data_IF_903584735002
#
_entry.id   IF_903584735002
#
_cell.length_a   1.000
_cell.length_b   1.000
_cell.length_c   1.000
_cell.angle_alpha   90.00
_cell.angle_beta   90.00
_cell.angle_gamma   90.00
#
_symmetry.space_group_name_H-M   'P 1'
#
loop_
_entity.id
_entity.type
_entity.pdbx_description
1 polymer ?
#
# COMPACT_ATOMS: atom_id res chain seq x y z
N UNK A 1 -23.49 22.69 -21.46
CA UNK A 1 -22.43 22.18 -20.51
C UNK A 1 -22.62 21.04 -20.50
N UNK A 2 -22.20 20.06 -21.00
CA UNK A 2 -22.41 18.33 -20.35
C UNK A 2 -22.11 18.60 -18.81
N UNK A 3 -22.93 17.11 -18.69
CA UNK A 3 -22.83 16.34 -17.47
C UNK A 3 -21.74 16.28 -17.12
N UNK A 4 -21.02 16.65 -15.72
CA UNK A 4 -19.08 16.16 -15.20
C UNK A 4 -19.87 14.19 -15.45
N UNK A 5 -18.74 13.30 -15.37
CA UNK A 5 -18.42 12.39 -15.72
C UNK A 5 -18.97 11.60 -14.39
N UNK A 6 -19.45 10.45 -14.31
CA UNK A 6 -20.05 9.98 -12.67
C UNK A 6 -20.19 8.56 -12.56
N UNK A 7 -19.63 8.28 -11.61
CA UNK A 7 -19.81 6.68 -11.56
C UNK A 7 -20.71 6.10 -12.48
N UNK A 8 -21.68 6.07 -12.65
CA UNK A 8 -22.99 5.34 -13.93
C UNK A 8 -22.56 5.90 -14.98
N UNK A 9 -21.38 6.57 -15.09
CA UNK A 9 -21.27 6.92 -16.67
C UNK A 9 -20.24 5.86 -16.85
N UNK A 10 -19.35 5.21 -15.97
CA UNK A 10 -18.17 4.27 -16.13
C UNK A 10 -18.42 2.95 -16.69
N UNK A 11 -17.97 2.28 -17.81
CA UNK A 11 -17.87 0.68 -18.04
C UNK A 11 -16.17 0.12 -18.32
N UNK A 12 -16.41 -0.54 -18.46
CA UNK A 12 -15.17 -1.62 -18.21
C UNK A 12 -14.66 -1.52 -19.97
N UNK A 13 -15.66 -1.46 -20.80
CA UNK A 13 -15.48 -2.03 -22.03
C UNK A 13 -14.95 -0.60 -22.64
N UNK A 14 -14.55 0.86 -22.24
CA UNK A 14 -15.11 1.97 -22.82
C UNK A 14 -14.54 3.13 -21.89
N UNK A 15 -13.27 3.71 -21.93
CA UNK A 15 -13.55 5.00 -21.47
C UNK A 15 -14.12 6.26 -21.96
N UNK A 16 -14.86 6.96 -21.10
CA UNK A 16 -16.05 7.54 -21.47
C UNK A 16 -15.25 8.99 -22.08
N UNK A 17 -15.44 9.64 -23.15
CA UNK A 17 -15.16 11.02 -23.95
C UNK A 17 -15.48 11.85 -22.93
N UNK A 18 -14.46 12.72 -23.12
CA UNK A 18 -14.36 13.82 -22.18
C UNK A 18 -14.71 15.16 -23.30
N UNK A 19 -15.45 16.37 -22.84
CA UNK A 19 -15.28 17.87 -23.16
C UNK A 19 -14.05 18.65 -23.06
N UNK A 20 -13.37 17.65 -22.13
CA UNK A 20 -11.63 18.47 -22.30
C UNK A 20 -10.77 18.35 -23.59
N UNK A 21 -10.06 19.14 -24.07
CA UNK A 21 -9.18 19.17 -24.76
C UNK A 21 -7.76 18.65 -23.95
N UNK A 22 -7.19 18.04 -24.61
CA UNK A 22 -5.47 17.85 -24.08
C UNK A 22 -4.91 19.30 -23.16
N UNK A 23 -4.86 20.08 -24.61
CA UNK A 23 -4.04 21.19 -24.34
C UNK A 23 -4.40 22.03 -23.13
N UNK A 24 -6.13 22.00 -22.77
CA UNK A 24 -6.52 22.65 -21.65
C UNK A 24 -6.83 21.97 -20.56
N UNK A 25 -6.74 20.78 -20.40
CA UNK A 25 -5.91 20.03 -19.32
C UNK A 25 -4.41 20.58 -18.73
N UNK A 26 -3.60 19.94 -20.00
CA UNK A 26 -2.29 20.39 -19.71
C UNK A 26 -2.06 21.76 -19.37
N UNK A 27 -2.55 22.80 -19.63
CA UNK A 27 -2.32 24.23 -19.74
C UNK A 27 -2.63 24.56 -17.86
N UNK A 28 -4.00 23.62 -17.53
CA UNK A 28 -4.64 23.59 -16.16
C UNK A 28 -3.56 22.95 -15.24
N UNK A 29 -3.05 22.33 -15.74
CA UNK A 29 -1.93 21.56 -14.63
C UNK A 29 -0.25 22.40 -14.49
N UNK A 30 -0.23 22.72 -15.44
CA UNK A 30 1.25 23.45 -15.71
C UNK A 30 1.23 25.00 -14.96
N UNK A 31 -0.69 25.42 -15.18
CA UNK A 31 -0.50 26.62 -14.03
C UNK A 31 -0.38 25.92 -12.12
N UNK A 32 -0.89 24.98 -12.05
CA UNK A 32 -1.26 24.73 -10.14
C UNK A 32 -2.47 24.48 -10.36
N UNK A 33 -3.79 24.57 -11.29
CA UNK A 33 -4.89 24.81 -11.09
C UNK A 33 -5.67 23.36 -10.67
N UNK A 34 -6.60 23.53 -9.99
CA UNK A 34 -7.41 22.09 -9.61
C UNK A 34 -8.04 21.48 -10.70
N UNK A 35 -7.48 20.11 -10.84
CA UNK A 35 -8.09 19.64 -11.97
C UNK A 35 -9.48 18.93 -12.09
N UNK A 36 -9.97 18.49 -12.95
CA UNK A 36 -11.94 17.95 -12.91
C UNK A 36 -10.93 16.63 -13.62
N UNK A 37 -12.12 15.72 -12.83
CA UNK A 37 -12.17 14.45 -13.48
C UNK A 37 -12.20 14.10 -14.69
N UNK A 38 -12.51 15.06 -15.52
CA UNK A 38 -12.43 15.03 -17.11
C UNK A 38 -10.93 15.39 -17.60
N UNK A 39 -10.32 16.25 -16.92
CA UNK A 39 -9.11 16.54 -16.77
C UNK A 39 -7.89 15.70 -16.62
N UNK A 40 -8.18 14.90 -15.97
CA UNK A 40 -7.55 13.63 -15.45
C UNK A 40 -8.00 12.42 -16.18
N UNK A 41 -8.89 12.14 -16.78
CA UNK A 41 -9.23 11.16 -17.86
C UNK A 41 -8.73 11.64 -18.85
N UNK A 42 -8.29 12.82 -19.40
CA UNK A 42 -7.58 13.49 -20.69
C UNK A 42 -6.53 13.00 -20.79
N UNK A 43 -5.74 13.31 -19.59
CA UNK A 43 -4.16 13.14 -19.24
C UNK A 43 -4.08 11.52 -18.84
N UNK A 44 -4.82 10.98 -18.87
CA UNK A 44 -4.18 9.82 -18.24
C UNK A 44 -4.28 8.62 -19.61
N UNK A 45 -5.54 8.73 -20.53
CA UNK A 45 -5.84 8.53 -21.79
C UNK A 45 -4.93 9.18 -23.06
N UNK A 46 -3.70 10.26 -22.50
CA UNK A 46 -3.22 10.78 -23.52
C UNK A 46 -2.20 9.79 -24.70
N UNK A 47 -2.66 9.77 -25.61
CA UNK A 47 -2.36 9.50 -27.16
C UNK A 47 -2.62 7.86 -27.10
N UNK A 48 -3.87 7.45 -25.94
CA UNK A 48 -4.38 5.82 -26.62
C UNK A 48 -5.25 6.28 -27.76
N UNK A 49 -4.45 6.15 -29.15
CA UNK A 49 -4.98 6.21 -30.69
C UNK A 49 -5.01 4.45 -30.33
N UNK A 50 -6.02 3.67 -31.73
CA UNK A 50 -5.80 2.53 -32.25
C UNK A 50 -3.91 2.17 -32.15
N UNK A 51 -3.10 3.06 -32.01
CA UNK A 51 -1.69 2.30 -32.57
C UNK A 51 -0.95 2.74 -31.21
N UNK A 52 -1.45 3.12 -30.06
CA UNK A 52 -0.54 3.53 -28.37
C UNK A 52 -0.42 4.73 -28.17
N UNK A 53 0.22 4.80 -26.80
CA UNK A 53 0.54 6.29 -26.56
C UNK A 53 0.91 7.08 -27.09
N UNK A 54 0.51 8.28 -27.31
CA UNK A 54 1.14 9.75 -28.16
C UNK A 54 2.58 10.23 -27.47
N UNK A 55 3.67 9.28 -27.25
CA UNK A 55 4.62 9.85 -26.60
C UNK A 55 4.99 11.33 -26.34
N UNK A 56 4.53 11.94 -27.26
CA UNK A 56 5.03 13.51 -27.67
C UNK A 56 4.34 14.02 -26.49
N UNK A 57 2.69 13.95 -26.15
CA UNK A 57 1.99 14.16 -25.07
C UNK A 57 1.89 13.57 -23.67
N UNK A 58 2.54 12.56 -23.94
CA UNK A 58 3.16 11.67 -22.41
C UNK A 58 3.98 12.66 -21.86
N UNK A 59 5.35 12.73 -23.02
CA UNK A 59 6.63 13.37 -22.68
C UNK A 59 5.96 14.89 -21.62
N UNK A 60 5.30 15.87 -22.21
CA UNK A 60 4.87 16.84 -21.64
C UNK A 60 3.98 16.80 -20.34
N UNK A 61 3.22 15.91 -20.36
CA UNK A 61 2.81 15.35 -18.82
C UNK A 61 3.66 15.30 -18.00
N UNK A 62 4.43 14.27 -18.39
CA UNK A 62 5.27 14.01 -17.21
C UNK A 62 6.53 14.98 -16.69
N UNK A 63 6.95 16.42 -17.88
CA UNK A 63 7.35 17.15 -17.34
C UNK A 63 6.89 18.19 -16.71
N UNK A 64 5.35 18.52 -17.01
CA UNK A 64 4.62 19.28 -15.77
C UNK A 64 4.25 18.55 -14.65
N UNK A 65 4.47 17.53 -14.36
CA UNK A 65 4.26 16.61 -13.01
C UNK A 65 5.46 16.87 -12.06
N UNK A 66 6.81 16.59 -13.08
CA UNK A 66 8.17 16.64 -12.24
C UNK A 66 8.11 18.37 -12.05
N UNK A 67 7.80 19.24 -12.46
CA UNK A 67 7.81 20.70 -12.21
C UNK A 67 7.10 20.85 -10.87
N UNK A 68 5.90 20.15 -10.93
CA UNK A 68 4.83 20.10 -10.18
C UNK A 68 5.82 19.91 -8.98
N UNK A 69 6.49 18.86 -8.87
CA UNK A 69 7.15 17.95 -8.01
C UNK A 69 7.89 18.66 -7.45
N UNK A 70 8.95 19.75 -7.70
CA UNK A 70 9.59 20.63 -7.73
C UNK A 70 9.44 21.56 -7.23
N UNK A 71 8.08 22.20 -7.74
CA UNK A 71 7.46 23.68 -6.75
C UNK A 71 6.90 23.10 -5.14
N UNK A 72 6.89 21.65 -5.38
CA UNK A 72 5.50 21.23 -3.85
C UNK A 72 7.06 20.62 -3.03
N UNK A 73 8.27 19.39 -3.51
CA UNK A 73 8.92 18.93 -2.27
C UNK A 73 10.18 19.37 -2.76
N UNK A 74 10.38 20.21 -3.56
CA UNK A 74 11.94 20.43 -4.05
C UNK A 74 12.95 19.36 -4.58
N UNK A 75 13.84 19.45 -4.49
CA UNK A 75 15.26 18.33 -5.00
C UNK A 75 15.12 16.94 -4.58
N UNK A 76 14.52 16.83 -3.11
CA UNK A 76 14.97 15.81 -2.06
C UNK A 76 13.91 14.50 -2.61
N UNK A 77 14.61 13.30 -2.50
CA UNK A 77 14.06 12.46 -2.72
C UNK A 77 14.17 11.44 -1.09
N UNK A 78 12.91 11.18 -0.92
CA UNK A 78 12.45 10.87 0.67
C UNK A 78 12.59 9.06 0.92
N UNK A 79 13.46 8.13 1.75
CA UNK A 79 12.72 6.65 2.22
C UNK A 79 12.81 6.78 3.51
N UNK A 80 12.16 5.46 3.83
CA UNK A 80 12.29 4.99 5.28
C UNK A 80 12.98 3.69 5.62
N UNK A 81 13.40 3.72 7.00
CA UNK A 81 14.39 2.17 7.22
C UNK A 81 12.97 1.51 7.94
N UNK A 82 12.14 0.54 7.64
CA UNK A 82 11.51 -0.18 7.50
C UNK A 82 11.36 -1.49 7.49
N UNK A 83 10.64 -2.36 8.24
CA UNK A 83 10.04 -3.95 8.10
C UNK A 83 8.68 -4.03 7.90
N UNK A 84 8.95 -4.64 6.41
CA UNK A 84 7.24 -5.73 6.28
C UNK A 84 7.27 -6.71 7.15
N UNK A 85 6.26 -6.49 8.30
CA UNK A 85 5.80 -7.84 8.69
C UNK A 85 4.37 -8.45 8.74
N UNK A 86 4.40 -9.30 7.85
CA UNK A 86 2.93 -9.93 7.39
C UNK A 86 2.77 -11.04 8.48
N UNK A 87 1.70 -10.83 9.16
CA UNK A 87 1.32 -12.24 10.24
C UNK A 87 1.27 -13.31 9.90
N UNK A 88 0.19 -13.16 8.90
CA UNK A 88 -0.33 -14.41 8.12
C UNK A 88 -0.81 -14.49 6.75
N UNK A 89 -0.60 -15.46 5.79
CA UNK A 89 -0.79 -16.30 4.72
C UNK A 89 -2.45 -16.38 4.76
N UNK A 90 -2.56 -16.68 5.66
CA UNK A 90 -4.54 -17.43 6.12
C UNK A 90 -5.30 -16.16 5.65
N UNK A 91 -6.27 -16.39 4.84
CA UNK A 91 -7.20 -15.72 4.59
C UNK A 91 -8.29 -16.65 3.89
N UNK A 92 -9.49 -15.93 3.88
CA UNK A 92 -11.00 -16.65 3.66
C UNK A 92 -11.71 -15.77 2.49
N UNK A 93 -11.30 -14.09 2.60
CA UNK A 93 -11.24 -13.24 1.69
C UNK A 93 -11.93 -13.29 0.00
N UNK A 94 -10.71 -13.97 -0.11
CA UNK A 94 -11.27 -14.78 -1.93
C UNK A 94 -10.86 -13.75 -2.82
N UNK A 95 -10.06 -12.69 -2.63
CA UNK A 95 -9.98 -11.73 -3.61
C UNK A 95 -9.04 -12.55 -4.80
N UNK A 96 -9.53 -11.72 -6.41
CA UNK A 96 -8.57 -12.71 -7.59
C UNK A 96 -7.75 -12.25 -7.78
N UNK A 97 -7.10 -11.12 -7.17
CA UNK A 97 -5.89 -10.29 -7.67
C UNK A 97 -4.94 -10.92 -7.16
N UNK A 98 -4.96 -11.32 -5.51
CA UNK A 98 -4.27 -11.64 -4.26
C UNK A 98 -3.58 -13.15 -4.89
N UNK A 99 -2.22 -13.34 -4.53
CA UNK A 99 -1.70 -14.19 -4.86
C UNK A 99 -0.92 -14.25 -3.39
N UNK A 100 -0.42 -13.58 -2.38
CA UNK A 100 -0.02 -13.85 -1.20
C UNK A 100 -0.96 -14.59 -0.20
N UNK A 101 -2.07 -14.46 -0.42
CA UNK A 101 -3.18 -15.35 0.53
C UNK A 101 -3.12 -16.88 0.53
N UNK A 102 -3.36 -18.06 1.45
CA UNK A 102 -3.49 -19.63 1.50
C UNK A 102 -4.55 -19.59 1.93
N UNK A 103 -5.71 -20.45 1.31
CA UNK A 103 -6.94 -20.45 2.34
C UNK A 103 -6.51 -21.11 3.54
N UNK A 104 -7.22 -20.68 4.71
CA UNK A 104 -7.33 -20.25 5.84
C UNK A 104 -7.37 -21.80 6.53
N UNK A 105 -8.08 -23.03 5.92
CA UNK A 105 -8.65 -24.28 6.21
C UNK A 105 -7.41 -25.35 6.24
N UNK A 106 -6.26 -24.66 5.26
CA UNK A 106 -5.24 -25.41 5.26
C UNK A 106 -3.94 -25.55 6.48
N UNK A 107 -4.51 -24.05 7.13
CA UNK A 107 -3.89 -24.41 8.38
C UNK A 107 -4.51 -24.79 9.83
N UNK A 108 -5.67 -25.31 9.45
CA UNK A 108 -6.28 -25.96 10.68
C UNK A 108 -5.63 -27.76 11.10
N UNK A 109 -5.91 -27.74 11.90
CA UNK A 109 -5.17 -29.22 12.88
C UNK A 109 -6.01 -30.06 12.06
N UNK A 110 -5.34 -30.88 11.85
CA UNK A 110 -5.79 -32.73 11.48
C UNK A 110 -6.53 -32.76 10.17
N UNK A 111 -6.35 -31.39 9.28
CA UNK A 111 -6.95 -31.88 8.36
C UNK A 111 -5.86 -32.80 7.07
N UNK A 112 -4.59 -32.92 7.72
CA UNK A 112 -3.52 -33.63 6.83
C UNK A 112 -3.44 -32.83 5.26
N UNK A 113 -3.39 -31.57 5.26
CA UNK A 113 -3.31 -30.91 4.36
C UNK A 113 -1.99 -29.98 4.98
N UNK A 114 -1.09 -29.60 3.94
CA UNK A 114 0.06 -28.99 4.14
C UNK A 114 -0.04 -27.29 2.97
N UNK A 115 0.06 -26.46 4.18
CA UNK A 115 -0.04 -25.31 3.63
C UNK A 115 1.36 -24.43 3.66
N UNK A 116 1.89 -24.16 2.40
CA UNK A 116 2.89 -23.05 1.84
C UNK A 116 3.44 -21.92 2.38
N UNK A 117 2.15 -21.36 3.46
CA UNK A 117 1.92 -20.30 3.62
C UNK A 117 2.50 -20.16 5.25
N UNK A 118 2.17 -19.27 6.13
CA UNK A 118 2.83 -19.04 7.18
C UNK A 118 1.39 -18.53 7.76
N UNK A 119 1.93 -18.40 9.53
CA UNK A 119 1.19 -17.71 10.30
C UNK A 119 2.14 -17.34 11.84
N UNK A 120 2.71 -16.62 12.41
CA UNK A 120 3.09 -15.50 13.01
C UNK A 120 2.42 -15.75 14.75
N UNK A 121 2.71 -15.78 15.52
CA UNK A 121 2.46 -15.59 17.06
C UNK A 121 3.01 -14.08 17.30
N UNK A 122 2.26 -13.63 18.22
CA UNK A 122 2.71 -12.53 18.90
C UNK A 122 4.48 -12.13 19.29
N UNK A 123 4.85 -13.04 20.34
CA UNK A 123 6.19 -13.17 19.86
C UNK A 123 6.96 -13.29 19.24
N UNK A 124 6.69 -14.48 18.23
CA UNK A 124 7.81 -13.98 16.95
C UNK A 124 7.64 -12.70 16.04
N UNK A 125 6.87 -12.05 15.75
CA UNK A 125 6.30 -10.68 15.62
C UNK A 125 7.23 -9.80 16.68
N UNK A 126 6.94 -10.17 17.66
CA UNK A 126 7.52 -8.94 18.73
C UNK A 126 9.45 -9.53 18.47
N UNK A 127 9.60 -10.28 18.42
CA UNK A 127 11.40 -10.90 18.23
C UNK A 127 12.12 -9.92 16.94
N UNK A 128 10.89 -10.63 15.86
CA UNK A 128 11.28 -10.16 14.44
C UNK A 128 11.64 -8.14 14.61
N UNK A 129 10.26 -7.92 15.34
CA UNK A 129 10.54 -6.55 15.04
C UNK A 129 12.13 -6.02 16.10
N UNK A 130 12.05 -6.51 16.66
CA UNK A 130 13.36 -6.40 17.64
C UNK A 130 14.38 -6.88 17.28
N UNK A 131 14.88 -7.30 16.17
CA UNK A 131 16.00 -7.46 15.68
C UNK A 131 15.91 -6.78 14.71
N UNK A 132 15.33 -5.88 13.98
CA UNK A 132 15.22 -5.09 13.32
C UNK A 132 15.75 -3.70 13.62
N UNK A 133 14.69 -3.26 14.80
CA UNK A 133 15.19 -1.95 15.40
C UNK A 133 16.68 -2.35 15.73
N UNK A 134 17.37 -2.93 16.45
CA UNK A 134 18.44 -3.32 16.89
C UNK A 134 19.66 -3.34 15.33
N UNK A 135 19.06 -3.25 14.58
CA UNK A 135 19.92 -2.86 12.85
C UNK A 135 18.98 -1.74 12.79
N UNK A 136 18.70 -0.46 12.68
CA UNK A 136 18.51 0.45 13.16
C UNK A 136 17.00 0.94 12.26
N UNK A 137 16.02 -0.17 12.07
CA UNK A 137 14.87 -0.26 11.51
C UNK A 137 13.90 0.38 12.41
N UNK A 138 12.70 1.77 12.26
CA UNK A 138 12.18 2.60 13.23
C UNK A 138 10.68 2.65 12.72
N UNK A 139 10.63 1.67 11.81
CA UNK A 139 9.09 1.41 11.11
C UNK A 139 8.68 0.23 10.85
N UNK A 140 7.32 -0.43 11.05
CA UNK A 140 6.98 -1.67 10.38
C UNK A 140 5.62 -1.19 10.03
N UNK A 141 6.16 -2.01 8.92
CA UNK A 141 4.49 -2.08 8.11
C UNK A 141 3.96 -3.45 8.10
N UNK A 142 2.49 -3.68 8.71
CA UNK A 142 2.04 -5.04 8.84
C UNK A 142 0.77 -5.08 8.16
N UNK A 143 0.61 -5.52 6.76
CA UNK A 143 -0.74 -5.77 6.06
C UNK A 143 -0.60 -7.35 5.81
N UNK A 144 -1.91 -8.06 6.44
CA UNK A 144 -1.93 -9.72 6.51
C UNK A 144 -2.87 -10.03 5.90
N UNK A 145 -3.10 -11.49 5.53
CA UNK A 145 -4.43 -11.70 5.24
C UNK A 145 -5.50 -11.76 6.36
N UNK A 146 -6.41 -12.43 6.12
CA UNK A 146 -7.70 -12.22 7.45
C UNK A 146 -8.02 -13.89 8.13
N UNK A 147 -7.20 -14.14 9.23
CA UNK A 147 -7.26 -15.43 9.81
C UNK A 147 -8.46 -15.71 10.49
N UNK A 148 -9.49 -16.40 10.16
CA UNK A 148 -10.51 -16.57 11.06
C UNK A 148 -10.51 -16.83 12.45
N UNK A 149 -9.53 -17.19 13.02
CA UNK A 149 -9.29 -17.10 14.58
C UNK A 149 -9.19 -15.42 14.94
N UNK A 150 -8.32 -14.59 14.38
CA UNK A 150 -8.55 -13.54 14.55
C UNK A 150 -9.26 -12.79 15.24
N UNK A 151 -9.37 -11.88 16.16
CA UNK A 151 -10.45 -10.77 16.98
C UNK A 151 -9.47 -9.49 17.33
N UNK A 152 -10.29 -8.62 17.71
CA UNK A 152 -10.06 -7.27 17.87
C UNK A 152 -9.04 -7.44 19.04
N UNK A 153 -9.68 -7.86 20.52
CA UNK A 153 -9.14 -8.20 21.23
C UNK A 153 -9.79 -9.45 22.63
N UNK A 154 -9.70 -9.55 23.62
CA UNK A 154 -9.82 -10.77 24.66
C UNK A 154 -11.50 -10.80 24.62
N UNK A 155 -12.16 -9.36 24.62
CA UNK A 155 -13.79 -9.34 24.39
C UNK A 155 -14.41 -9.15 23.69
N UNK A 156 -13.84 -9.29 22.12
CA UNK A 156 -14.01 -9.46 20.82
C UNK A 156 -14.35 -10.96 20.53
N UNK A 157 -13.30 -11.80 21.18
CA UNK A 157 -13.22 -13.35 20.70
C UNK A 157 -14.32 -13.88 21.99
N UNK A 158 -14.40 -13.67 22.85
CA UNK A 158 -15.57 -14.11 23.82
C UNK A 158 -16.73 -13.98 22.91
N UNK A 159 -16.85 -12.45 22.34
CA UNK A 159 -18.55 -12.60 21.86
C UNK A 159 -18.69 -13.20 20.67
N UNK A 160 -17.43 -13.55 20.03
CA UNK A 160 -17.26 -14.48 18.65
C UNK A 160 -17.83 -15.76 18.99
N UNK A 161 -16.65 -16.31 19.99
CA UNK A 161 -17.02 -17.74 20.73
C UNK A 161 -18.57 -17.60 21.30
N UNK A 162 -19.16 -17.30 21.71
CA UNK A 162 -20.52 -17.19 21.99
C UNK A 162 -21.30 -16.80 20.39
N UNK A 163 -20.88 -16.01 19.53
CA UNK A 163 -21.67 -16.27 18.64
C UNK A 163 -22.91 -17.19 18.03
N UNK A 164 -24.65 -16.71 18.10
CA UNK A 164 -25.11 -18.07 17.42
C UNK A 164 -25.09 -18.78 16.10
N UNK A 165 -24.21 -17.76 15.07
CA UNK A 165 -23.95 -18.26 13.82
C UNK A 165 -22.28 -18.33 13.55
N UNK A 166 -21.43 -18.97 14.00
CA UNK A 166 -19.84 -18.54 14.15
C UNK A 166 -19.83 -18.65 12.49
N UNK A 167 -20.23 -19.30 11.76
CA UNK A 167 -20.00 -18.66 9.94
C UNK A 167 -20.63 -18.11 9.34
N UNK A 168 -21.66 -17.34 9.75
CA UNK A 168 -21.90 -15.78 9.42
C UNK A 168 -20.99 -14.65 9.45
N UNK A 169 -20.09 -14.82 10.81
CA UNK A 169 -18.99 -14.18 11.08
C UNK A 169 -17.64 -14.65 10.59
N UNK A 170 -17.50 -15.70 9.64
CA UNK A 170 -16.20 -16.47 9.74
C UNK A 170 -15.19 -16.83 10.82
N UNK A 171 -15.97 -17.05 11.80
CA UNK A 171 -15.02 -17.03 12.91
C UNK A 171 -14.46 -18.75 13.19
N UNK A 172 -13.64 -18.85 13.94
CA UNK A 172 -12.94 -20.05 14.22
C UNK A 172 -12.09 -20.29 14.92
N UNK A 173 -12.46 -20.83 16.27
CA UNK A 173 -11.46 -21.05 17.79
C UNK A 173 -10.30 -21.04 17.37
N UNK A 174 -8.94 -20.37 17.79
CA UNK A 174 -7.75 -20.55 17.49
C UNK A 174 -7.35 -22.11 17.56
N UNK A 175 -8.02 -23.01 18.75
CA UNK A 175 -7.32 -24.33 19.12
C UNK A 175 -7.98 -24.85 17.79
N UNK A 176 -8.78 -24.95 16.93
CA UNK A 176 -9.04 -25.50 15.72
C UNK A 176 -7.58 -25.49 14.54
N UNK A 177 -6.46 -24.21 15.14
CA UNK A 177 -5.06 -24.30 14.09
C UNK A 177 -4.04 -24.72 15.05
N UNK A 178 -3.04 -24.85 13.56
CA UNK A 178 -1.71 -25.46 14.48
C UNK A 178 -0.81 -24.59 15.51
N UNK A 179 -0.98 -22.94 14.85
CA UNK A 179 -0.83 -21.73 15.31
C UNK A 179 -1.78 -20.77 15.98
N UNK A 180 -1.79 -20.47 17.09
CA UNK A 180 -2.65 -19.06 17.16
C UNK A 180 -2.11 -17.88 17.15
N UNK A 181 -2.75 -17.21 15.84
CA UNK A 181 -2.20 -15.46 15.52
C UNK A 181 -2.06 -14.70 16.95
N UNK A 182 -2.85 -14.92 17.84
CA UNK A 182 -2.85 -14.09 18.87
C UNK A 182 -4.20 -13.15 18.53
N UNK A 183 -4.79 -11.97 19.04
CA UNK A 183 -5.80 -11.13 18.79
C UNK A 183 -4.63 -9.91 17.93
N UNK A 184 -5.72 -8.59 16.97
CA UNK A 184 -5.02 -7.94 16.47
C UNK A 184 -4.40 -6.66 17.28
N UNK A 185 -4.72 -6.61 18.80
CA UNK A 185 -4.16 -5.83 19.42
C UNK A 185 -3.17 -6.63 20.10
N UNK A 186 -2.92 -8.26 20.07
CA UNK A 186 -1.87 -8.64 20.98
C UNK A 186 -0.59 -8.52 19.46
N UNK A 187 -1.29 -8.66 18.55
CA UNK A 187 0.26 -8.11 17.10
C UNK A 187 0.68 -7.24 17.08
N UNK A 188 -0.15 -5.38 17.58
CA UNK A 188 -0.24 -4.60 17.09
C UNK A 188 0.75 -4.20 18.72
N UNK A 189 0.45 -4.75 19.55
CA UNK A 189 1.34 -4.68 21.39
C UNK A 189 2.85 -5.15 21.08
N UNK A 190 2.80 -6.33 19.79
CA UNK A 190 4.16 -7.27 20.15
C UNK A 190 4.96 -6.51 18.84
N UNK A 191 4.51 -5.94 18.51
CA UNK A 191 5.21 -5.04 17.60
C UNK A 191 5.65 -3.58 17.47
N UNK A 192 5.07 -2.94 18.49
CA UNK A 192 5.16 -1.42 19.16
C UNK A 192 6.26 -1.78 20.52
N UNK A 193 7.68 -1.56 19.68
CA UNK A 193 8.63 -1.70 20.28
C UNK A 193 9.19 -0.62 20.54
N UNK A 194 10.02 -0.23 21.38
CA UNK A 194 10.50 1.04 21.74
C UNK A 194 11.57 1.81 20.85
N UNK A 195 10.78 2.80 20.42
CA UNK A 195 11.48 3.85 19.23
C UNK A 195 10.72 3.29 17.36
N UNK A 196 9.72 2.25 17.63
CA UNK A 196 9.37 1.67 16.23
C UNK A 196 7.98 2.23 15.96
N UNK A 197 7.55 2.79 14.98
CA UNK A 197 6.81 3.52 14.05
C UNK A 197 5.58 2.05 13.86
N UNK A 198 4.37 1.95 14.45
CA UNK A 198 3.31 0.88 13.90
C UNK A 198 2.33 1.43 12.74
N UNK A 199 2.73 0.82 11.54
CA UNK A 199 1.53 1.08 10.38
C UNK A 199 1.53 -0.28 10.05
N UNK A 200 -0.17 0.04 10.50
CA UNK A 200 -1.22 -1.64 10.32
C UNK A 200 -2.15 -1.18 10.13
N UNK A 201 -3.31 -2.29 10.49
CA UNK A 201 -4.53 -2.02 10.18
C UNK A 201 -5.38 -1.74 9.15
N UNK A 202 -5.04 -2.06 7.78
CA UNK A 202 -5.79 -2.01 6.72
C UNK A 202 -7.17 -1.71 7.33
N UNK A 203 -8.01 -1.06 6.07
CA UNK A 203 -9.40 -0.84 6.57
C UNK A 203 -10.60 -2.08 6.58
N UNK A 204 -9.61 -3.12 5.69
CA UNK A 204 -10.03 -4.18 5.59
C UNK A 204 -9.99 -5.12 6.47
N UNK A 205 -8.90 -5.33 7.29
CA UNK A 205 -8.61 -5.68 8.68
C UNK A 205 -9.32 -5.09 10.13
N UNK A 206 -9.80 -3.67 9.79
CA UNK A 206 -10.61 -2.97 10.29
C UNK A 206 -11.54 -3.53 10.66
N UNK A 207 -12.36 -3.87 9.26
CA UNK A 207 -14.03 -4.32 8.75
C UNK A 207 -13.69 -5.79 9.84
N UNK A 208 -12.73 -6.91 9.52
CA UNK A 208 -13.09 -7.80 9.76
C UNK A 208 -12.56 -8.15 11.59
N UNK A 209 -12.45 -6.88 12.13
CA UNK A 209 -11.94 -6.83 13.45
C UNK A 209 -13.32 -6.20 14.23
N UNK A 210 -14.36 -5.85 13.37
CA UNK A 210 -15.33 -5.50 13.83
C UNK A 210 -16.86 -6.76 14.09
N UNK A 211 -16.40 -7.55 12.92
CA UNK A 211 -17.70 -8.41 12.61
C UNK A 211 -18.57 -8.97 13.89
N UNK A 212 -19.57 -9.21 13.48
CA UNK A 212 -20.41 -9.89 14.99
C UNK A 212 -20.42 -9.30 15.90
N UNK A 213 -19.99 -7.82 16.10
CA UNK A 213 -20.78 -6.42 16.62
C UNK A 213 -21.42 -5.46 15.84
N UNK A 214 -21.68 -4.86 16.71
CA UNK A 214 -22.02 -3.23 16.13
C UNK A 214 -21.20 -1.88 16.45
N UNK A 215 -19.79 -2.55 17.16
CA UNK A 215 -18.42 -1.07 16.92
C UNK A 215 -18.86 -0.71 16.12
N UNK A 216 -18.53 0.57 16.22
CA UNK A 216 -17.70 1.70 14.77
C UNK A 216 -16.05 1.23 14.99
N UNK A 217 -15.80 1.96 13.69
CA UNK A 217 -15.02 2.08 13.18
C UNK A 217 -13.52 2.73 14.18
N UNK A 218 -14.82 3.93 14.59
CA UNK A 218 -13.87 4.55 16.14
C UNK A 218 -13.33 3.85 16.91
N UNK A 219 -13.94 2.62 17.30
CA UNK A 219 -14.01 1.92 18.63
C UNK A 219 -13.32 0.95 18.13
N UNK A 220 -13.25 0.58 17.46
CA UNK A 220 -12.14 -0.26 16.74
C UNK A 220 -10.63 0.33 16.39
N UNK A 221 -10.56 1.55 15.84
CA UNK A 221 -9.32 2.44 15.97
C UNK A 221 -8.64 2.69 17.18
N UNK A 222 -9.92 3.23 17.89
CA UNK A 222 -9.60 3.80 19.64
C UNK A 222 -8.81 2.71 19.94
N UNK A 223 -8.98 1.21 20.66
CA UNK A 223 -8.40 0.07 20.60
C UNK A 223 -7.07 -0.37 20.49
N UNK A 224 -6.85 -0.30 18.86
CA UNK A 224 -5.95 -0.54 18.27
C UNK A 224 -4.66 0.76 18.31
N UNK A 225 -4.95 1.98 18.51
CA UNK A 225 -4.04 2.98 18.99
C UNK A 225 -3.73 2.73 20.43
N UNK A 226 -4.21 2.12 21.35
CA UNK A 226 -4.66 2.16 22.77
C UNK A 226 -3.32 0.96 22.92
N UNK A 227 -3.45 0.22 21.37
CA UNK A 227 -2.51 -0.93 22.04
C UNK A 227 -1.11 -1.05 20.71
N UNK A 228 -1.01 0.68 20.59
CA UNK A 228 0.19 1.11 20.04
C UNK A 228 0.10 0.95 18.26
N UNK A 229 -0.79 1.35 18.08
CA UNK A 229 -0.85 1.52 16.26
C UNK A 229 -0.70 3.33 16.37
N UNK A 230 0.43 3.46 15.32
CA UNK A 230 0.75 4.88 15.18
C UNK A 230 -0.14 5.10 13.67
N UNK A 231 -0.29 4.32 12.91
CA UNK A 231 -0.56 4.95 11.12
C UNK A 231 -1.40 3.92 10.61
N UNK A 232 -2.44 3.97 9.48
CA UNK A 232 -3.22 3.32 9.26
C UNK A 232 -2.73 3.08 7.77
N UNK A 233 -2.29 1.92 6.87
CA UNK A 233 -2.24 2.02 5.37
C UNK A 233 -3.24 1.96 4.82
N UNK A 234 -3.16 2.97 3.24
CA UNK A 234 -4.53 2.77 2.38
C UNK A 234 -4.67 1.53 2.20
N UNK A 235 -4.06 0.75 1.77
CA UNK A 235 -4.19 -0.61 1.07
C UNK A 235 -5.45 -0.94 1.58
N UNK A 236 -5.89 -2.04 0.57
CA UNK A 236 -7.26 -2.70 0.35
C UNK A 236 -8.19 -1.31 -0.14
N UNK A 237 -8.02 -0.05 -0.32
CA UNK A 237 -8.81 0.68 -1.55
C UNK A 237 -8.71 -0.18 -2.88
N UNK A 238 -7.61 -0.57 -3.41
CA UNK A 238 -7.29 -1.22 -4.59
C UNK A 238 -7.56 -0.23 -5.70
N UNK A 239 -9.10 -0.29 -5.92
CA UNK A 239 -9.26 0.98 -6.95
C UNK A 239 -10.93 1.02 -6.13
N UNK A 240 -11.55 2.50 -5.82
CA UNK A 240 -12.44 2.69 -4.72
C UNK A 240 -13.68 2.90 -6.13
N UNK A 241 -13.81 2.49 -7.22
CA UNK A 241 -14.80 2.35 -7.94
C UNK A 241 -15.71 0.89 -7.45
N UNK A 242 -17.03 0.79 -7.50
CA UNK A 242 -17.82 -0.38 -7.17
C UNK A 242 -17.78 -1.45 -8.22
N UNK A 243 -18.12 -1.12 -9.04
CA UNK A 243 -18.21 -2.03 -10.24
C UNK A 243 -16.78 -2.81 -10.89
N UNK A 244 -15.61 -2.31 -10.40
CA UNK A 244 -14.53 -2.85 -10.15
C UNK A 244 -14.03 -3.78 -9.07
N UNK A 245 -14.60 -3.45 -7.93
CA UNK A 245 -14.48 -4.45 -7.05
C UNK A 245 -15.25 -5.54 -6.74
N UNK A 246 -16.30 -5.62 -7.47
CA UNK A 246 -17.17 -6.57 -7.74
C UNK A 246 -16.68 -7.84 -8.50
N UNK A 247 -15.71 -7.23 -9.35
CA UNK A 247 -14.86 -8.52 -10.24
C UNK A 247 -13.91 -8.57 -9.48
N UNK A 248 -13.06 -7.46 -9.24
CA UNK A 248 -11.42 -7.95 -8.19
C UNK A 248 -11.80 -8.89 -7.02
N UNK A 249 -12.43 -8.13 -6.43
CA UNK A 249 -12.27 -8.56 -4.55
C UNK A 249 -13.66 -8.43 -4.34
N UNK A 250 -14.67 -9.25 -4.76
CA UNK A 250 -16.26 -9.10 -4.76
C UNK A 250 -16.71 -9.04 -2.80
N UNK A 251 -15.56 -10.39 -2.22
CA UNK A 251 -15.76 -10.62 -0.68
C UNK A 251 -15.47 -9.10 0.28
N UNK A 252 -14.61 -8.08 0.17
CA UNK A 252 -13.78 -7.05 0.47
C UNK A 252 -15.03 -5.69 0.94
N UNK A 253 -14.35 -5.06 1.62
CA UNK A 253 -14.89 -4.05 2.22
C UNK A 253 -15.33 -3.17 0.88
N UNK A 254 -16.81 -2.27 0.62
CA UNK A 254 -17.03 -1.81 0.05
C UNK A 254 -15.47 -0.33 -0.30
N UNK A 255 -16.45 0.47 -1.28
CA UNK A 255 -15.79 1.73 -1.65
C UNK A 255 -16.32 2.41 -0.48
N UNK A 256 -17.26 2.61 0.21
CA UNK A 256 -18.23 3.30 1.13
C UNK A 256 -17.88 2.67 2.31
N UNK A 257 -17.71 2.11 3.02
CA UNK A 257 -17.15 1.06 4.07
C UNK A 257 -15.00 1.53 4.11
N UNK A 258 -15.25 1.58 3.32
CA UNK A 258 -13.48 2.11 3.44
C UNK A 258 -12.74 3.30 3.25
N UNK A 259 -13.88 4.44 3.12
CA UNK A 259 -14.05 5.60 3.47
C UNK A 259 -14.26 5.68 4.52
N UNK A 260 -15.52 5.21 5.36
CA UNK A 260 -15.81 5.61 6.54
C UNK A 260 -14.70 5.14 7.53
N UNK A 261 -14.00 4.01 7.29
CA UNK A 261 -12.78 3.44 8.02
C UNK A 261 -11.60 4.50 8.00
N UNK A 262 -11.38 4.74 6.81
CA UNK A 262 -10.49 5.96 6.98
C UNK A 262 -10.63 7.15 7.59
N UNK A 263 -11.70 8.04 7.25
CA UNK A 263 -12.64 9.07 8.31
C UNK A 263 -12.46 8.54 9.68
N UNK A 264 -12.23 7.43 10.24
CA UNK A 264 -12.66 6.90 11.73
C UNK A 264 -11.49 6.81 11.98
N UNK A 265 -10.14 6.40 11.30
CA UNK A 265 -8.71 6.87 11.88
C UNK A 265 -8.70 7.91 12.04
N UNK A 266 -8.73 8.38 11.56
CA UNK A 266 -8.08 10.20 11.34
C UNK A 266 -9.26 10.64 12.66
N UNK A 267 -10.31 10.57 12.78
CA UNK A 267 -11.19 11.16 14.32
C UNK A 267 -10.77 10.61 15.36
N UNK A 268 -9.90 9.13 15.40
CA UNK A 268 -9.30 9.16 16.66
C UNK A 268 -7.95 9.47 16.55
N UNK A 269 -7.24 10.39 15.53
CA UNK A 269 -5.93 10.87 15.69
C UNK A 269 -4.96 10.09 14.82
N UNK A 270 -5.07 8.99 14.31
CA UNK A 270 -4.18 8.13 13.64
C UNK A 270 -3.62 8.99 12.11
N UNK A 271 -2.17 8.95 11.87
CA UNK A 271 -2.00 9.21 10.26
C UNK A 271 -2.85 8.36 9.25
N UNK A 272 -2.79 8.61 8.08
CA UNK A 272 -3.22 7.21 7.32
C UNK A 272 -2.12 7.50 5.97
N UNK A 273 -2.22 6.83 5.08
CA UNK A 273 -1.53 6.41 3.46
C UNK A 273 -2.95 6.51 2.78
N UNK A 274 -2.94 6.93 1.43
CA UNK A 274 -3.83 6.34 0.66
C UNK A 274 -2.57 5.63 -0.81
N UNK A 275 -3.62 4.50 -1.22
CA UNK A 275 -3.19 3.18 -2.33
C UNK A 275 -4.18 3.56 -3.51
N UNK A 276 -3.45 3.26 -4.88
CA UNK A 276 -4.15 2.89 -5.67
C UNK A 276 -3.55 1.24 -6.45
N UNK A 277 -4.43 0.22 -6.36
CA UNK A 277 -4.08 -0.68 -7.65
C UNK A 277 -4.78 -0.88 -8.87
N UNK A 278 -3.49 -0.56 -10.26
CA UNK A 278 -3.78 -0.19 -11.55
C UNK A 278 -3.37 -1.34 -12.09
N UNK A 279 -4.08 -1.43 -13.64
CA UNK A 279 -3.32 -2.17 -14.55
C UNK A 279 -4.09 -3.65 -14.41
N UNK A 280 -5.04 -3.74 -14.46
CA UNK A 280 -6.13 -5.23 -14.47
C UNK A 280 -6.93 -4.68 -15.11
N UNK A 281 -8.51 -4.31 -14.61
CA UNK A 281 -9.45 -4.43 -15.56
C UNK A 281 -10.03 -3.07 -15.33
N UNK A 282 -9.73 -2.40 -14.70
CA UNK A 282 -9.95 -0.75 -14.68
C UNK A 282 -9.23 -0.03 -16.19
N UNK A 283 -10.11 1.04 -16.00
CA UNK A 283 -9.68 1.77 -17.30
C UNK A 283 -9.06 3.27 -16.80
N UNK A 284 -8.93 4.24 -17.69
CA UNK A 284 -8.52 5.54 -16.81
C UNK A 284 -9.58 6.48 -16.25
N UNK A 285 -10.96 6.14 -16.49
CA UNK A 285 -11.89 7.29 -15.77
C UNK A 285 -12.13 6.75 -14.43
N UNK A 286 -12.14 4.84 -14.49
CA UNK A 286 -11.92 4.95 -13.14
C UNK A 286 -11.29 5.10 -11.95
N UNK A 287 -9.51 5.44 -12.70
CA UNK A 287 -8.47 5.52 -11.90
C UNK A 287 -8.41 7.08 -11.33
N UNK A 288 -8.81 7.60 -12.62
CA UNK A 288 -9.41 9.47 -12.29
C UNK A 288 -10.17 9.24 -10.75
N UNK A 289 -11.50 8.59 -11.05
CA UNK A 289 -12.57 8.52 -10.13
C UNK A 289 -12.12 7.83 -8.65
N UNK A 290 -11.05 6.96 -8.57
CA UNK A 290 -10.50 6.73 -7.82
C UNK A 290 -9.85 8.17 -6.88
N UNK A 291 -8.92 8.68 -7.55
CA UNK A 291 -8.06 9.90 -7.38
C UNK A 291 -8.86 10.73 -6.77
N UNK A 292 -10.00 11.32 -7.60
CA UNK A 292 -11.36 12.02 -6.91
C UNK A 292 -11.44 11.92 -5.26
N UNK A 293 -11.91 10.68 -5.01
CA UNK A 293 -12.28 9.96 -3.74
C UNK A 293 -11.22 10.54 -2.87
N UNK A 294 -10.14 10.09 -3.30
CA UNK A 294 -8.41 10.45 -2.37
C UNK A 294 -8.59 11.69 -1.76
N UNK A 295 -8.57 12.61 -3.32
CA UNK A 295 -8.48 13.93 -2.87
C UNK A 295 -9.84 14.30 -2.11
N UNK A 296 -10.91 13.83 -1.97
CA UNK A 296 -12.09 14.43 -1.06
C UNK A 296 -12.23 13.86 -0.06
N UNK A 297 -11.50 12.61 0.16
CA UNK A 297 -11.19 12.35 1.54
C UNK A 297 -10.26 13.04 2.04
N UNK A 298 -8.89 13.21 1.79
CA UNK A 298 -8.36 14.45 2.38
C UNK A 298 -8.42 16.08 2.94
N UNK A 299 -9.60 16.15 2.33
CA UNK A 299 -10.58 16.96 2.56
C UNK A 299 -11.39 17.59 4.02
N UNK A 300 -11.56 16.10 4.05
CA UNK A 300 -12.78 15.62 5.37
C UNK A 300 -11.48 14.97 6.59
N UNK A 301 -10.71 14.67 6.32
CA UNK A 301 -9.37 14.40 7.16
C UNK A 301 -8.58 15.16 7.47
N UNK A 302 -8.77 16.51 7.16
CA UNK A 302 -7.85 17.60 7.19
C UNK A 302 -6.13 17.41 7.15
N UNK A 303 -6.03 16.97 6.46
CA UNK A 303 -4.46 16.53 6.13
C UNK A 303 -4.38 15.38 6.78
N UNK A 304 -4.90 14.49 6.98
CA UNK A 304 -4.42 13.81 7.68
C UNK A 304 -3.67 12.26 6.88
N UNK A 305 -4.05 12.32 5.54
CA UNK A 305 -3.29 11.26 4.57
C UNK A 305 -1.71 12.02 4.61
N UNK A 306 -0.92 11.44 4.70
CA UNK A 306 0.66 11.92 4.40
C UNK A 306 1.18 11.30 2.83
N UNK A 307 0.56 10.36 2.11
CA UNK A 307 1.47 10.21 0.94
C UNK A 307 0.41 9.00 0.10
N UNK A 308 0.52 9.37 -1.22
CA UNK A 308 -0.07 8.42 -1.80
C UNK A 308 0.77 7.40 -2.46
N UNK A 309 0.31 5.92 -2.64
CA UNK A 309 1.07 5.29 -3.07
C UNK A 309 0.46 4.13 -4.25
N UNK A 310 0.94 4.35 -5.49
CA UNK A 310 0.57 3.95 -6.86
C UNK A 310 1.21 2.79 -6.84
N UNK A 311 0.04 1.29 -7.10
CA UNK A 311 0.63 0.10 -7.33
C UNK A 311 0.50 -0.75 -8.46
N UNK A 312 1.34 -0.78 -9.52
CA UNK A 312 0.82 -1.98 -10.35
C UNK A 312 0.96 -3.04 -10.21
N UNK A 313 -0.09 -3.55 -10.61
CA UNK A 313 -0.86 -4.89 -10.43
C UNK A 313 0.48 -5.77 -10.85
N UNK A 314 0.82 -7.08 -9.98
CA UNK A 314 1.41 -8.02 -10.48
C UNK A 314 0.78 -8.83 -10.79
N UNK A 315 0.34 -9.28 -12.09
CA UNK A 315 -0.44 -10.33 -12.70
C UNK A 315 -0.27 -11.89 -12.43
N UNK A 316 0.99 -12.04 -12.43
CA UNK A 316 1.75 -13.09 -12.28
C UNK A 316 0.64 -14.10 -11.18
N UNK A 317 0.97 -15.33 -11.59
CA UNK A 317 0.15 -16.57 -10.69
C UNK A 317 -1.26 -16.20 -10.27
N UNK A 318 -1.77 -14.86 -10.44
CA UNK A 318 -3.08 -14.68 -9.87
C UNK A 318 -4.45 -15.68 -10.33
N UNK A 319 -5.73 -14.97 -9.85
CA UNK A 319 -6.71 -16.10 -10.29
C UNK A 319 -7.21 -15.23 -11.31
N UNK A 320 -7.38 -13.60 -11.15
CA UNK A 320 -7.42 -12.78 -12.63
C UNK A 320 -6.59 -13.65 -13.90
N UNK A 321 -5.55 -13.45 -14.04
CA UNK A 321 -4.26 -13.68 -14.74
C UNK A 321 -4.70 -15.66 -15.13
N UNK A 322 -4.95 -16.40 -14.19
CA UNK A 322 -5.06 -17.77 -14.23
C UNK A 322 -6.63 -18.43 -15.25
N UNK A 323 -7.20 -16.97 -14.97
CA UNK A 323 -9.17 -17.48 -15.67
C UNK A 323 -9.13 -16.53 -17.00
N UNK A 324 -7.99 -15.87 -17.48
CA UNK A 324 -7.66 -15.36 -18.72
C UNK A 324 -8.74 -14.35 -18.43
N UNK A 325 -9.47 -13.58 -17.30
CA UNK A 325 -10.17 -12.37 -16.97
C UNK A 325 -9.10 -11.07 -17.26
N UNK A 326 -7.89 -11.06 -17.08
CA UNK A 326 -7.19 -9.94 -17.42
C UNK A 326 -5.33 -10.78 -18.15
N UNK A 327 -5.17 -10.09 -19.25
CA UNK A 327 -3.80 -11.06 -19.97
C UNK A 327 -2.39 -10.38 -19.78
N UNK A 328 -2.37 -9.10 -18.86
CA UNK A 328 -0.89 -8.78 -18.24
C UNK A 328 -1.44 -8.18 -17.27
N UNK A 329 -0.81 -7.13 -16.70
CA UNK A 329 0.01 -5.71 -15.71
C UNK A 329 -0.35 -4.44 -16.67
N UNK A 330 -0.20 -3.62 -16.06
CA UNK A 330 0.34 -2.32 -16.44
C UNK A 330 1.33 -2.00 -17.52
N UNK A 331 1.08 -1.19 -18.51
CA UNK A 331 2.36 -1.01 -19.19
C UNK A 331 3.27 0.02 -18.80
N UNK A 332 5.16 0.19 -18.85
CA UNK A 332 5.29 1.03 -18.35
C UNK A 332 5.42 2.31 -18.51
N UNK A 333 4.54 2.99 -19.50
CA UNK A 333 3.69 4.21 -20.09
C UNK A 333 2.64 4.63 -18.87
N UNK A 334 1.92 3.37 -19.30
CA UNK A 334 1.00 3.76 -18.08
C UNK A 334 1.09 3.67 -16.65
N UNK A 335 2.27 3.34 -16.34
CA UNK A 335 3.12 3.62 -15.26
C UNK A 335 3.36 4.78 -15.28
N UNK A 336 4.00 5.39 -15.74
CA UNK A 336 4.75 6.71 -15.98
C UNK A 336 3.33 7.67 -16.06
N UNK A 337 2.29 7.74 -16.81
CA UNK A 337 1.23 8.50 -16.44
C UNK A 337 0.80 8.66 -15.21
N UNK A 338 0.24 6.90 -15.03
CA UNK A 338 -0.35 7.27 -13.40
C UNK A 338 0.62 7.82 -12.23
N UNK A 339 1.92 8.02 -12.24
CA UNK A 339 2.50 9.00 -11.04
C UNK A 339 2.43 10.00 -11.80
N UNK A 340 2.64 10.89 -12.65
CA UNK A 340 2.61 11.96 -13.26
C UNK A 340 1.02 12.70 -13.23
N UNK A 341 -0.13 11.94 -12.88
CA UNK A 341 -1.36 12.37 -12.98
C UNK A 341 -2.27 12.27 -11.50
N UNK A 342 -1.69 11.65 -10.97
CA UNK A 342 -1.60 11.39 -9.47
C UNK A 342 -1.10 12.58 -8.80
N UNK A 343 0.35 13.17 -9.35
CA UNK A 343 1.15 14.44 -8.91
C UNK A 343 0.03 15.68 -9.67
N UNK A 344 -0.25 15.62 -10.24
CA UNK A 344 -0.82 17.26 -10.76
C UNK A 344 -2.63 17.07 -10.29
N UNK A 345 -2.97 16.46 -9.94
CA UNK A 345 -4.38 15.57 -9.61
C UNK A 345 -4.91 15.98 -8.40
N UNK A 346 -3.60 15.32 -7.46
CA UNK A 346 -3.81 15.28 -5.84
C UNK A 346 -2.73 16.61 -5.30
N UNK A 347 -3.71 17.46 -5.56
CA UNK A 347 -3.13 18.88 -5.11
C UNK A 347 -2.94 19.09 -3.40
N UNK A 348 -3.73 18.59 -2.87
CA UNK A 348 -3.51 18.40 -1.33
C UNK A 348 -2.85 17.01 -0.35
N UNK A 349 -2.10 16.47 -1.32
CA UNK A 349 -1.37 15.23 -0.79
C UNK A 349 0.39 15.98 -1.47
N UNK A 350 0.98 16.42 -0.31
CA UNK A 350 2.21 16.26 -1.01
C UNK A 350 3.22 15.45 -1.37
N UNK A 351 3.63 14.23 -0.88
CA UNK A 351 4.02 13.49 -0.97
C UNK A 351 3.78 12.07 -2.48
N UNK A 352 4.23 11.59 -3.12
CA UNK A 352 3.77 10.23 -4.42
C UNK A 352 4.85 9.20 -4.39
N UNK A 353 4.80 8.07 -3.78
CA UNK A 353 5.45 7.25 -3.65
C UNK A 353 5.92 6.54 -4.92
N UNK A 354 7.18 6.24 -4.87
CA UNK A 354 8.24 5.26 -6.30
C UNK A 354 7.99 3.69 -5.72
N UNK A 355 7.39 3.08 -6.03
CA UNK A 355 7.09 1.45 -5.31
C UNK A 355 8.52 0.83 -6.09
N UNK A 356 9.82 0.53 -5.54
CA UNK A 356 10.33 0.09 -6.14
C UNK A 356 10.48 -1.15 -6.53
N UNK A 357 10.20 -1.94 -5.14
CA UNK A 357 9.57 -3.17 -5.50
C UNK A 357 8.64 -3.98 -6.54
N UNK A 358 7.57 -3.08 -7.22
CA UNK A 358 6.79 -3.14 -8.40
C UNK A 358 7.70 -2.92 -9.83
N UNK A 359 8.69 -1.92 -9.61
CA UNK A 359 9.01 -0.94 -10.91
C UNK A 359 10.35 -1.85 -10.81
N UNK A 360 11.16 -2.33 -10.85
CA UNK A 360 12.38 -2.06 -10.04
C UNK A 360 13.85 -1.30 -10.34
N UNK A 361 15.15 -1.19 -10.29
CA UNK A 361 15.61 0.21 -9.95
C UNK A 361 15.34 1.33 -11.49
N UNK A 362 15.76 0.83 -12.13
CA UNK A 362 15.82 1.56 -13.65
C UNK A 362 14.36 2.38 -13.45
N UNK A 363 13.11 1.81 -13.75
CA UNK A 363 11.10 2.27 -13.70
C UNK A 363 11.62 3.05 -12.17
N UNK A 364 11.28 2.54 -11.28
CA UNK A 364 11.31 3.28 -10.08
C UNK A 364 12.71 4.61 -10.14
N UNK A 365 13.26 4.51 -10.62
CA UNK A 365 14.41 6.25 -10.76
C UNK A 365 13.77 6.88 -11.88
N UNK A 366 13.12 6.01 -12.36
CA UNK A 366 12.48 6.95 -14.05
C UNK A 366 11.15 7.40 -13.07
N UNK A 367 10.15 7.16 -12.25
CA UNK A 367 9.13 7.71 -11.81
C UNK A 367 9.35 9.20 -10.64
N UNK A 368 10.66 8.71 -10.21
CA UNK A 368 11.14 9.82 -9.42
C UNK A 368 11.53 11.03 -10.46
N UNK A 369 11.30 10.78 -11.82
CA UNK A 369 11.38 12.37 -12.81
C UNK A 369 10.03 12.34 -13.48
N UNK A 370 9.04 11.56 -12.81
CA UNK A 370 7.30 11.51 -13.38
C UNK A 370 6.58 12.53 -12.73
N UNK A 371 7.27 12.96 -11.42
CA UNK A 371 6.59 13.72 -9.89
C UNK A 371 6.49 12.41 -9.06
N UNK A 372 6.97 11.64 -8.46
CA UNK A 372 7.00 11.05 -7.50
C UNK A 372 8.17 11.56 -6.86
N UNK A 373 8.68 11.35 -5.77
CA UNK A 373 9.48 12.27 -4.78
C UNK A 373 10.02 11.24 -3.60
N UNK A 374 8.82 9.98 -2.98
CA UNK A 374 9.50 9.15 -2.42
C UNK A 374 9.82 7.71 -2.73
N UNK A 375 11.03 7.05 -2.41
CA UNK A 375 11.18 5.96 -2.58
C UNK A 375 11.46 4.90 -2.15
N UNK A 376 10.27 4.63 -1.21
CA UNK A 376 10.07 3.77 -0.35
C UNK A 376 10.49 3.71 0.84
N UNK A 377 10.74 2.04 1.12
CA UNK A 377 11.86 2.00 2.43
C UNK A 377 12.65 0.80 2.08
N UNK A 378 13.43 0.53 2.93
CA UNK A 378 14.65 -0.37 3.26
C UNK A 378 13.67 -2.30 2.95
N UNK A 379 12.62 -1.94 3.81
CA UNK A 379 11.70 -3.14 3.65
C UNK A 379 12.49 -4.47 4.45
N UNK A 380 13.13 -4.59 4.54
CA UNK A 380 14.37 -5.92 4.91
C UNK A 380 13.60 -7.53 4.94
N UNK A 381 12.18 -7.58 4.23
CA UNK A 381 11.43 -8.62 4.22
C UNK A 381 9.93 -8.02 2.96
N UNK A 382 10.24 -9.04 1.74
CA UNK A 382 8.93 -8.73 0.96
C UNK A 382 7.80 -9.96 0.66
N UNK A 383 7.28 -10.07 0.90
CA UNK A 383 6.23 -11.44 0.83
C UNK A 383 5.34 -11.13 -0.11
N UNK A 384 4.89 -10.14 -0.18
CA UNK A 384 3.43 -10.12 -0.80
C UNK A 384 4.03 -10.19 -2.09
N UNK A 385 4.46 -9.20 -2.52
CA UNK A 385 4.91 -9.44 -4.03
C UNK A 385 5.78 -10.49 -4.77
N UNK A 386 6.51 -10.59 -3.62
CA UNK A 386 7.56 -12.16 -4.14
C UNK A 386 6.69 -13.48 -4.73
N UNK A 387 5.44 -13.15 -3.56
CA UNK A 387 4.79 -14.50 -3.82
C UNK A 387 3.31 -14.58 -5.19
N UNK A 388 3.32 -13.35 -5.35
CA UNK A 388 2.55 -12.75 -7.02
C UNK A 388 3.36 -12.55 -7.87
N UNK A 389 4.89 -13.20 -7.45
CA UNK A 389 5.58 -13.47 -8.61
C UNK A 389 6.50 -12.01 -9.08
N UNK A 390 7.08 -10.92 -8.65
CA UNK A 390 7.26 -10.20 -8.26
C UNK A 390 8.61 -10.24 -8.41
N UNK A 391 9.52 -9.75 -9.63
CA UNK A 391 10.91 -9.97 -9.68
C UNK A 391 12.12 -9.07 -9.06
N UNK A 392 11.98 -8.21 -8.23
CA UNK A 392 12.19 -7.27 -7.82
C UNK A 392 12.67 -7.28 -6.41
N UNK A 393 14.20 -7.41 -5.40
CA UNK A 393 14.57 -7.73 -4.16
C UNK A 393 13.77 -7.52 -3.14
N UNK A 394 14.02 -7.89 -2.21
CA UNK A 394 13.82 -7.73 -0.81
C UNK A 394 13.95 -7.12 0.08
N UNK A 395 15.14 -6.34 -0.04
CA UNK A 395 15.91 -5.24 0.74
C UNK A 395 16.51 -4.21 -0.10
N UNK A 396 17.00 -2.82 0.41
CA UNK A 396 17.51 -1.88 0.19
C UNK A 396 18.22 -1.19 1.49
N UNK A 397 19.77 -1.47 1.08
CA UNK A 397 20.70 -0.31 2.12
C UNK A 397 20.20 0.88 1.69
N UNK A 398 20.66 1.52 2.55
CA UNK A 398 21.02 3.02 2.86
C UNK A 398 21.83 3.36 1.75
N UNK A 399 22.92 2.57 1.39
CA UNK A 399 24.23 2.98 0.62
C UNK A 399 23.34 2.59 -1.06
N UNK A 400 23.06 2.00 -1.42
CA UNK A 400 21.98 1.66 -2.75
C UNK A 400 21.06 2.92 -2.99
N UNK A 401 20.46 3.44 -1.61
CA UNK A 401 19.33 4.42 -2.10
C UNK A 401 20.42 6.25 -2.12
N UNK A 402 20.93 6.07 -1.29
CA UNK A 402 22.19 6.78 -1.96
C UNK A 402 22.73 6.94 -3.74
N UNK A 403 23.04 5.71 -3.69
CA UNK A 403 23.96 5.87 -5.13
C UNK A 403 22.92 6.17 -6.38
N UNK A 404 21.72 5.55 -6.04
CA UNK A 404 20.54 5.97 -7.12
C UNK A 404 19.67 6.90 -7.23
N UNK A 405 19.42 7.25 -6.04
CA UNK A 405 19.30 8.89 -5.92
C UNK A 405 20.20 9.73 -6.50
N UNK A 406 21.40 10.13 -6.34
CA UNK A 406 22.59 10.69 -6.57
C UNK A 406 22.64 10.60 -8.21
N UNK A 407 22.40 9.45 -8.31
CA UNK A 407 23.18 9.29 -9.91
C UNK A 407 21.62 10.02 -10.79
N UNK A 408 20.23 10.00 -10.23
CA UNK A 408 19.71 11.28 -10.75
C UNK A 408 19.66 12.66 -10.49
N UNK A 409 20.55 12.91 -9.79
CA UNK A 409 21.30 14.44 -9.67
C UNK A 409 20.14 14.65 -8.48
N UNK A 410 19.25 13.97 -7.95
CA UNK A 410 18.48 14.39 -6.34
C UNK A 410 18.74 14.41 -5.14
N UNK A 411 18.41 14.87 -4.52
CA UNK A 411 18.99 14.77 -2.57
C UNK A 411 18.89 13.77 -1.94
N UNK A 412 18.80 12.34 -1.70
CA UNK A 412 18.76 11.30 -0.58
C UNK A 412 18.69 12.12 0.85
N UNK A 413 16.88 11.41 1.08
CA UNK A 413 16.74 12.30 2.95
C UNK A 413 15.86 10.94 3.36
N UNK A 414 16.56 10.54 4.53
CA UNK A 414 15.77 9.64 5.60
C UNK A 414 14.77 10.26 6.28
N UNK A 415 13.78 9.94 6.29
CA UNK A 415 12.45 10.61 6.40
C UNK A 415 11.66 9.79 7.86
N UNK A 416 10.83 10.07 8.47
CA UNK A 416 10.04 9.13 9.46
C UNK A 416 8.71 8.45 8.57
N UNK A 417 7.80 8.05 9.08
CA UNK A 417 6.64 7.85 8.84
C UNK A 417 5.48 8.78 8.26
N UNK A 418 5.76 9.70 9.77
CA UNK A 418 4.90 11.18 9.04
C UNK A 418 5.22 12.35 8.08
N UNK A 419 6.63 11.72 7.62
CA UNK A 419 7.04 12.63 6.37
C UNK A 419 8.00 14.14 7.20
N UNK A 420 8.45 13.65 8.13
CA UNK A 420 8.89 14.37 9.50
C UNK A 420 11.08 14.04 8.55
N UNK A 421 11.79 15.09 8.31
CA UNK A 421 13.01 14.81 7.91
C UNK A 421 13.97 14.69 9.32
N UNK A 422 14.19 13.22 9.11
CA UNK A 422 15.61 12.47 10.11
C UNK A 422 16.41 12.86 9.78
N UNK A 423 17.26 13.18 8.47
CA UNK A 423 18.70 13.61 8.22
C UNK A 423 18.49 13.70 6.76
N UNK A 424 19.49 14.59 6.28
CA UNK A 424 19.80 14.64 4.68
C UNK A 424 21.44 14.03 4.38
N UNK A 425 21.16 13.15 3.34
CA UNK A 425 22.33 12.13 3.71
C UNK A 425 23.41 12.48 2.54
N UNK A 426 24.52 12.93 3.11
CA UNK A 426 26.00 12.99 2.44
C UNK A 426 26.18 11.74 1.59
N UNK A 427 26.48 11.80 0.26
CA UNK A 427 26.70 10.91 -0.95
C UNK A 427 27.87 10.69 -0.03
N UNK A 428 29.10 10.96 0.29
CA UNK A 428 30.36 10.80 0.13
C UNK A 428 30.53 9.94 1.73
N UNK A 429 29.61 9.88 2.73
CA UNK A 429 29.40 9.57 3.70
C UNK A 429 28.07 9.03 4.32
N UNK A 430 27.58 7.96 3.22
CA UNK A 430 26.10 7.45 3.51
C UNK A 430 26.03 6.62 4.56
N UNK A 431 25.27 6.93 5.56
CA UNK A 431 25.36 6.01 6.94
C UNK A 431 24.95 4.72 6.62
N UNK A 432 25.49 3.57 8.09
CA UNK A 432 24.86 2.80 8.11
C UNK A 432 23.53 2.57 8.59
N UNK A 433 22.75 1.79 7.54
CA UNK A 433 21.36 1.30 7.28
C UNK A 433 21.28 -0.12 7.70
N UNK A 434 19.75 -0.48 8.08
CA UNK A 434 19.28 -1.46 8.56
C UNK A 434 19.92 -2.83 7.57
N UNK A 435 20.77 -3.50 8.09
CA UNK A 435 21.29 -4.98 7.19
C UNK A 435 20.18 -5.51 7.00
N UNK A 436 20.72 -6.88 6.15
CA UNK A 436 19.33 -7.79 5.32
C UNK A 436 18.53 -8.30 6.98
N UNK A 437 16.93 -8.12 6.25
CA UNK A 437 16.29 -8.58 7.47
C UNK A 437 15.99 -10.21 7.66
N UNK A 438 15.28 -10.38 8.21
CA UNK A 438 15.07 -12.23 8.49
C UNK A 438 13.79 -12.84 6.84
N UNK A 439 14.40 -13.93 6.98
CA UNK A 439 13.61 -14.68 5.58
C UNK A 439 12.20 -14.90 6.00
N UNK A 440 11.30 -14.92 4.52
CA UNK A 440 9.63 -15.24 4.97
C UNK A 440 9.56 -16.55 5.56
N UNK A 441 10.51 -17.53 6.05
CA UNK A 441 10.36 -18.39 7.08
C UNK A 441 10.70 -17.93 8.58
N UNK A 442 11.07 -16.37 9.13
CA UNK A 442 12.12 -15.80 10.06
C UNK A 442 13.32 -16.40 10.36
N UNK A 443 13.96 -17.06 9.13
CA UNK A 443 15.03 -17.06 9.19
C UNK A 443 16.14 -16.14 8.79
N UNK A 444 17.06 -15.75 9.47
CA UNK A 444 17.42 -14.49 9.48
C UNK A 444 18.44 -14.92 8.57
N UNK A 445 18.98 -13.76 7.06
CA UNK A 445 19.51 -13.81 6.00
C UNK A 445 20.67 -13.61 6.77
N UNK A 446 21.53 -12.93 8.20
CA UNK A 446 22.21 -12.98 7.97
C UNK A 446 23.40 -14.27 9.19
N UNK A 447 24.27 -14.84 8.82
CA UNK A 447 25.31 -15.74 9.45
C UNK A 447 25.19 -14.36 11.23
N UNK A 448 25.94 -15.68 12.02
CA UNK A 448 25.56 -15.07 13.37
C UNK A 448 26.97 -14.52 13.51
N UNK A 449 27.96 -14.44 12.01
CA UNK A 449 29.46 -13.69 11.95
C UNK A 449 29.03 -11.90 11.53
N UNK A 450 27.92 -12.32 10.58
CA UNK A 450 27.50 -10.86 10.20
C UNK A 450 26.36 -9.97 10.89
N UNK A 451 25.81 -10.97 11.76
CA UNK A 451 25.21 -10.79 13.44
C UNK A 451 26.00 -9.43 13.86
N UNK A 452 27.36 -9.41 14.51
CA UNK A 452 27.91 -8.95 14.96
C UNK A 452 27.78 -7.41 14.92
N UNK A 453 27.71 -6.99 16.13
CA UNK A 453 27.29 -5.38 16.29
C UNK A 453 27.92 -4.72 15.66
N UNK A 454 27.46 -3.89 14.73
CA UNK A 454 28.04 -2.51 14.42
C UNK A 454 28.90 -1.98 15.24
N UNK A 455 30.09 -1.91 14.64
CA UNK A 455 30.95 -1.22 16.29
C UNK A 455 30.78 0.03 15.77
N UNK A 456 30.22 0.41 17.23
CA UNK A 456 30.14 2.09 17.65
C UNK A 456 31.23 2.63 17.38
N UNK A 457 31.42 3.29 16.30
CA UNK A 457 32.56 3.98 16.09
C UNK A 457 31.97 5.44 16.04
#
# INVERSE_FOLDING_TARGET
MERPVTEADLTFDHVPETDQSFENALTKARAGDRLTVDDAIELLTTGTDVDGIDQTRKERVLEAADHRRADVVGEEVTFVANLNNNVTTACNVGCLFCNFKDAAHTFERDTGMESAGFTKTPSESREIVADAVSRGVYEVTSVSGLHPAFALDGEHREILEAHPEPKAVNYKPPEAYEIDPGTYTDQISAMSVDGVHVHSMTPEEAYHARRGTDWSYEDVYGRLKAAGLDTVPGTAAEILVEEVRDVICPGKISTEGWLEAMEAAANVGLGLTATIMYGHVENEAHRAMHLKRVRELQERVDGAITEFVPLSFVHQNTPLFEHDVVSGGASTDEDELMIAVSRLFLDNIDHIQSSWVKYGDEQGLKMLSCGADDFMGTILSEEITKRAGGEYGEYRSFADYVDLVSSIGRVPVERSTDYETRRVIDPNDPPFGPRLGPKSDGTPILTPEERAPLADD
#
